data_IF_299400274863
#
_entry.id   IF_299400274863
#
_cell.length_a   1.000
_cell.length_b   1.000
_cell.length_c   1.000
_cell.angle_alpha   90.00
_cell.angle_beta   90.00
_cell.angle_gamma   90.00
#
_symmetry.space_group_name_H-M   'P 1'
#
loop_
_entity.id
_entity.type
_entity.pdbx_description
1 polymer ?
#
# COMPACT_ATOMS: atom_id res chain seq x y z
N UNK A 1 0.70 -8.36 18.65
CA UNK A 1 -0.87 -8.58 18.94
C UNK A 1 -1.85 -7.45 18.28
N UNK A 2 -1.85 -8.38 17.12
CA UNK A 2 -3.06 -8.14 16.30
C UNK A 2 -4.62 -8.03 17.07
N UNK A 3 -4.86 -7.02 17.56
CA UNK A 3 -6.20 -6.98 18.47
C UNK A 3 -7.43 -6.85 18.08
N UNK A 4 -7.45 -6.38 16.36
CA UNK A 4 -8.76 -6.22 15.64
C UNK A 4 -8.46 -7.02 14.40
N UNK A 5 -9.97 -7.57 14.79
CA UNK A 5 -10.52 -8.33 13.68
C UNK A 5 -11.17 -7.94 12.66
N UNK A 6 -11.09 -7.35 11.47
CA UNK A 6 -11.48 -6.65 10.12
C UNK A 6 -12.77 -7.39 10.14
N UNK A 7 -13.46 -6.38 9.76
CA UNK A 7 -14.83 -7.50 8.70
C UNK A 7 -14.88 -6.66 7.32
N UNK A 8 -15.33 -7.68 6.13
CA UNK A 8 -16.05 -7.29 5.26
C UNK A 8 -16.81 -5.49 5.37
N UNK A 9 -16.55 -5.16 4.30
CA UNK A 9 -16.95 -3.34 4.43
C UNK A 9 -16.34 -2.58 5.37
N UNK A 10 -15.97 -2.89 6.25
CA UNK A 10 -14.88 -2.24 7.12
C UNK A 10 -13.80 -0.51 6.29
N UNK A 11 -14.08 0.25 6.31
CA UNK A 11 -12.99 1.42 6.13
C UNK A 11 -12.32 1.90 6.41
N UNK A 12 -10.80 1.71 5.97
CA UNK A 12 -9.69 2.05 6.97
C UNK A 12 -9.71 3.37 5.77
N UNK A 13 -9.68 4.60 6.75
CA UNK A 13 -9.15 5.95 6.26
C UNK A 13 -7.67 6.17 6.50
N UNK A 14 -7.05 6.82 5.75
CA UNK A 14 -5.53 6.60 5.68
C UNK A 14 -5.17 8.23 5.99
N UNK A 15 -4.58 8.50 6.90
CA UNK A 15 -3.95 9.77 7.54
C UNK A 15 -2.73 9.63 7.44
N UNK A 16 -2.09 10.90 6.64
CA UNK A 16 -0.69 10.87 6.67
C UNK A 16 0.31 12.71 6.73
N UNK A 17 0.78 13.06 7.23
CA UNK A 17 1.69 14.04 7.07
C UNK A 17 3.14 14.16 6.29
N UNK A 18 2.97 15.57 5.59
CA UNK A 18 3.84 15.91 4.85
C UNK A 18 4.65 16.95 4.90
N UNK A 19 5.98 17.42 4.83
CA UNK A 19 6.95 18.66 4.90
C UNK A 19 6.97 19.14 3.12
N UNK A 20 6.38 18.36 2.43
CA UNK A 20 6.92 18.70 1.30
C UNK A 20 5.59 17.99 -0.06
N UNK A 21 5.18 18.74 -1.24
CA UNK A 21 4.99 18.06 -2.26
C UNK A 21 4.92 16.96 -2.84
N UNK A 22 4.72 15.40 -3.17
CA UNK A 22 5.75 14.15 -3.36
C UNK A 22 4.27 13.76 -3.98
N UNK A 23 4.70 12.06 -4.40
CA UNK A 23 3.84 11.46 -4.68
C UNK A 23 3.99 10.51 -4.01
N UNK A 24 2.43 9.96 -3.39
CA UNK A 24 1.83 8.90 -2.70
C UNK A 24 1.19 7.71 -3.48
N UNK A 25 1.22 6.62 -3.21
CA UNK A 25 0.50 5.79 -3.65
C UNK A 25 -0.02 4.65 -2.85
N UNK A 26 -0.66 4.34 -2.41
CA UNK A 26 -1.50 3.30 -1.69
C UNK A 26 -2.22 1.81 -2.47
N UNK A 27 -1.11 0.76 -1.94
CA UNK A 27 -1.63 -0.44 -2.60
C UNK A 27 -2.07 -2.08 -1.07
N UNK A 28 -2.89 -2.63 -1.46
CA UNK A 28 -2.51 -3.75 -0.73
C UNK A 28 -2.13 -5.26 -1.25
N UNK A 29 -1.43 -6.54 -0.69
CA UNK A 29 -1.08 -7.44 -1.08
C UNK A 29 -1.62 -8.23 -0.57
N UNK A 30 -2.63 -9.28 -0.69
CA UNK A 30 -3.90 -10.41 0.16
C UNK A 30 -3.06 -11.54 0.29
N UNK A 31 -3.13 -12.66 0.86
CA UNK A 31 -2.34 -13.70 1.13
C UNK A 31 -1.80 -15.09 0.02
N UNK A 32 -2.97 -14.39 -1.46
CA UNK A 32 -2.90 -15.37 -2.70
C UNK A 32 -2.06 -14.46 -3.14
N UNK A 33 -1.21 -13.60 -3.12
CA UNK A 33 -0.39 -12.15 -3.51
C UNK A 33 -1.32 -12.00 -4.57
N UNK A 34 -2.35 -11.37 -5.02
CA UNK A 34 -3.07 -10.46 -5.61
C UNK A 34 -3.08 -8.68 -5.26
N UNK A 35 -2.52 -8.14 -5.87
CA UNK A 35 -2.21 -6.78 -5.66
C UNK A 35 -3.03 -5.54 -6.41
N UNK A 36 -3.97 -4.90 -4.98
CA UNK A 36 -4.97 -4.12 -5.18
C UNK A 36 -4.23 -2.92 -5.05
N UNK A 37 -4.84 -1.44 -6.21
CA UNK A 37 -3.96 -0.02 -6.19
C UNK A 37 -5.39 0.45 -5.45
N UNK A 38 -5.50 1.44 -4.47
CA UNK A 38 -6.41 2.12 -4.54
C UNK A 38 -6.80 3.62 -4.69
N UNK A 39 -6.39 4.03 -5.91
CA UNK A 39 -6.75 5.37 -6.66
C UNK A 39 -7.79 5.61 -7.45
N UNK A 40 -8.20 6.58 -7.38
CA UNK A 40 -8.92 7.47 -8.17
C UNK A 40 -9.48 7.39 -9.50
N UNK A 41 -8.62 6.60 -10.46
CA UNK A 41 -8.61 6.32 -11.81
C UNK A 41 -8.29 4.62 -12.06
N UNK A 42 -8.71 4.24 -12.29
CA UNK A 42 -8.32 2.77 -11.99
C UNK A 42 -7.92 2.51 -13.73
N UNK A 43 -7.89 3.31 -14.93
CA UNK A 43 -7.09 2.45 -15.69
C UNK A 43 -5.96 3.62 -15.94
N UNK A 44 -5.49 4.37 -14.95
CA UNK A 44 -4.30 5.24 -14.39
C UNK A 44 -3.34 4.47 -15.00
N UNK A 45 -1.54 4.86 -16.28
CA UNK A 45 -0.74 3.79 -16.14
C UNK A 45 -0.22 4.06 -14.69
N UNK A 46 -0.43 5.66 -14.14
CA UNK A 46 -0.26 5.57 -12.81
C UNK A 46 -0.58 5.08 -11.81
N UNK A 47 0.15 4.55 -10.59
CA UNK A 47 -0.73 4.38 -9.30
C UNK A 47 -0.62 5.30 -8.13
N UNK A 48 0.26 6.33 -8.18
CA UNK A 48 0.62 7.79 -7.24
C UNK A 48 -0.40 9.00 -7.65
N UNK A 49 -0.42 9.40 -6.70
CA UNK A 49 -1.49 11.07 -7.24
C UNK A 49 -0.17 12.18 -6.30
N UNK A 50 -0.47 13.21 -6.71
CA UNK A 50 0.52 13.91 -6.32
C UNK A 50 -0.10 14.54 -4.73
N UNK A 51 0.24 14.83 -3.75
CA UNK A 51 0.35 15.23 -2.34
C UNK A 51 0.81 16.33 -1.89
N UNK A 52 -0.44 17.17 -1.12
CA UNK A 52 -0.14 18.55 -0.86
C UNK A 52 1.20 18.43 0.08
N UNK A 53 1.13 19.53 1.07
CA UNK A 53 2.00 19.66 2.05
C UNK A 53 0.91 20.19 3.51
N UNK A 54 1.29 19.81 4.73
CA UNK A 54 0.47 19.92 5.60
C UNK A 54 0.57 18.31 6.59
N UNK A 55 -0.77 18.34 7.29
CA UNK A 55 -0.98 17.53 8.53
C UNK A 55 -2.29 17.14 8.23
N UNK A 56 -2.65 16.13 8.62
CA UNK A 56 -3.92 15.18 8.40
C UNK A 56 -4.10 15.18 6.98
N UNK A 57 -3.62 15.23 6.23
CA UNK A 57 -3.49 14.79 4.75
C UNK A 57 -4.30 13.67 4.97
N UNK A 58 -5.95 13.75 3.71
CA UNK A 58 -6.45 12.50 3.89
C UNK A 58 -5.60 11.95 2.28
N UNK A 59 -5.06 10.55 2.49
CA UNK A 59 -5.56 9.54 1.21
C UNK A 59 -7.13 9.91 0.25
N UNK A 60 -7.03 10.04 -0.46
CA UNK A 60 -8.81 10.37 -1.49
C UNK A 60 -9.47 9.21 -1.74
N UNK A 61 -8.84 8.15 -1.41
CA UNK A 61 -10.01 6.80 -1.38
C UNK A 61 -9.42 6.26 -0.14
N UNK A 62 -10.63 5.37 0.50
CA UNK A 62 -10.74 4.70 1.49
C UNK A 62 -10.19 3.24 1.18
N UNK A 63 -9.78 2.66 2.17
CA UNK A 63 -9.78 1.00 2.00
C UNK A 63 -10.71 0.39 1.84
N UNK A 64 -11.74 0.00 1.41
CA UNK A 64 -12.91 -0.87 1.68
C UNK A 64 -12.22 -2.57 1.86
N UNK A 65 -12.27 -3.06 2.57
CA UNK A 65 -11.86 -4.56 3.20
C UNK A 65 -12.77 -5.66 2.59
N UNK A 66 -12.42 -6.48 1.21
CA UNK A 66 -13.24 -7.62 0.76
C UNK A 66 -13.74 -8.93 2.19
N UNK A 67 -14.43 -9.51 1.64
CA UNK A 67 -15.10 -10.78 2.54
C UNK A 67 -13.47 -11.89 2.00
N UNK A 68 -11.90 -11.22 1.49
CA UNK A 68 -11.44 -12.76 1.29
C UNK A 68 -10.68 -12.63 2.82
N UNK A 69 -11.09 -13.87 3.37
CA UNK A 69 -10.41 -14.52 4.92
C UNK A 69 -8.83 -14.31 4.66
N UNK A 70 -8.49 -13.98 5.66
CA UNK A 70 -6.39 -13.97 5.54
C UNK A 70 -6.03 -12.90 6.18
N UNK A 71 -4.47 -12.73 6.00
CA UNK A 71 -3.96 -11.06 5.87
C UNK A 71 -4.06 -10.28 4.84
N UNK A 72 -3.83 -9.65 4.91
CA UNK A 72 -3.82 -8.20 4.00
C UNK A 72 -3.00 -7.26 4.37
N UNK A 73 -1.72 -6.88 3.31
CA UNK A 73 -0.39 -6.11 3.78
C UNK A 73 -0.90 -5.22 2.57
N UNK A 74 -1.14 -3.74 3.63
CA UNK A 74 -1.43 -2.70 3.50
C UNK A 74 -0.05 -1.72 2.91
N UNK A 75 0.10 -1.36 2.05
CA UNK A 75 1.35 -0.33 1.75
C UNK A 75 1.23 1.30 1.55
N UNK A 76 2.18 2.01 2.19
CA UNK A 76 1.97 3.18 1.24
C UNK A 76 3.14 3.73 1.17
N UNK A 77 3.53 3.94 -0.53
CA UNK A 77 4.63 4.81 -0.55
C UNK A 77 4.37 6.12 -1.20
N UNK A 78 5.98 6.69 -0.60
CA UNK A 78 6.18 7.87 -0.75
C UNK A 78 7.32 8.74 -1.55
N UNK A 79 6.86 8.63 -3.04
CA UNK A 79 8.01 9.20 -3.90
C UNK A 79 8.43 10.93 -4.16
N UNK A 80 9.41 10.94 -4.39
CA UNK A 80 9.73 12.42 -5.36
C UNK A 80 9.35 12.56 -6.98
N UNK A 81 9.15 11.25 -7.68
CA UNK A 81 8.62 10.83 -9.06
C UNK A 81 7.50 10.11 -8.86
N UNK A 82 6.54 10.19 -9.91
CA UNK A 82 5.32 9.38 -10.15
C UNK A 82 5.79 8.18 -10.09
N UNK A 83 4.95 7.17 -9.67
CA UNK A 83 5.08 5.68 -9.99
C UNK A 83 4.28 5.19 -10.35
N UNK A 84 4.28 4.19 -11.84
CA UNK A 84 3.61 3.79 -12.78
C UNK A 84 2.93 2.22 -11.64
N UNK A 85 1.45 1.99 -12.19
CA UNK A 85 1.01 0.83 -12.01
C UNK A 85 1.63 -0.61 -11.78
N UNK A 86 2.45 -0.60 -13.68
CA UNK A 86 3.15 -1.82 -13.96
C UNK A 86 4.43 -1.90 -13.25
N UNK A 87 5.32 -0.78 -13.13
CA UNK A 87 6.62 -1.06 -12.04
C UNK A 87 6.64 -0.93 -10.59
N UNK A 88 5.31 -0.90 -9.81
CA UNK A 88 4.94 -1.48 -8.58
C UNK A 88 4.30 -2.51 -8.18
N UNK A 89 3.49 -2.83 -9.48
CA UNK A 89 3.07 -4.20 -9.47
C UNK A 89 4.47 -5.51 -9.81
N UNK A 90 5.42 -5.12 -10.62
CA UNK A 90 6.26 -6.23 -10.88
C UNK A 90 7.03 -6.11 -10.08
N UNK A 91 7.47 -5.28 -9.12
CA UNK A 91 8.05 -4.98 -7.89
C UNK A 91 7.96 -6.16 -6.87
N UNK A 92 6.31 -5.54 -6.60
CA UNK A 92 5.63 -6.20 -5.25
C UNK A 92 5.41 -7.97 -5.73
N UNK A 93 5.26 -8.20 -6.71
CA UNK A 93 5.16 -9.41 -7.46
C UNK A 93 6.23 -10.59 -7.61
N UNK A 94 7.45 -9.24 -7.35
CA UNK A 94 9.09 -10.32 -7.67
C UNK A 94 9.44 -10.98 -6.13
N UNK A 95 8.99 -9.93 -5.38
CA UNK A 95 9.36 -9.74 -4.00
C UNK A 95 8.29 -11.30 -3.12
N UNK A 96 7.10 -10.67 -3.56
CA UNK A 96 6.08 -12.01 -2.56
C UNK A 96 6.42 -13.55 -3.51
N UNK A 97 6.74 -13.57 -4.16
CA UNK A 97 7.80 -14.63 -5.23
C UNK A 97 8.90 -15.72 -4.56
N UNK A 98 9.09 -14.53 -3.80
CA UNK A 98 10.52 -14.76 -2.83
C UNK A 98 10.21 -14.95 -1.68
N UNK A 99 9.09 -15.04 -0.86
CA UNK A 99 8.41 -15.02 0.23
C UNK A 99 7.51 -16.21 0.77
N UNK A 100 7.57 -16.84 2.07
CA UNK A 100 6.39 -17.55 2.15
C UNK A 100 5.12 -17.11 3.25
N UNK A 101 5.08 -15.64 3.44
CA UNK A 101 4.63 -15.27 4.11
C UNK A 101 4.47 -13.54 3.79
N UNK A 102 3.09 -13.09 4.73
CA UNK A 102 2.75 -11.49 4.50
C UNK A 102 4.17 -10.64 5.29
N UNK A 103 4.23 -11.33 6.41
CA UNK A 103 5.02 -10.93 7.40
C UNK A 103 6.23 -11.07 7.16
N UNK A 104 6.85 -11.61 6.15
CA UNK A 104 8.63 -11.58 5.48
C UNK A 104 8.43 -10.96 4.32
N UNK A 105 7.20 -10.80 3.65
CA UNK A 105 6.91 -10.00 2.51
C UNK A 105 6.91 -8.10 3.12
N UNK A 106 6.17 -7.90 4.33
CA UNK A 106 6.71 -6.78 4.96
C UNK A 106 8.36 -6.44 5.26
N UNK A 107 8.50 -7.37 5.98
CA UNK A 107 9.98 -7.13 6.67
C UNK A 107 11.03 -7.16 5.11
N UNK A 108 10.72 -7.76 4.32
CA UNK A 108 11.40 -7.28 2.84
C UNK A 108 11.34 -5.95 2.25
N UNK A 109 9.98 -5.41 1.98
CA UNK A 109 9.53 -4.49 1.53
C UNK A 109 10.50 -3.53 2.51
N UNK A 110 10.29 -3.61 3.68
CA UNK A 110 10.77 -2.28 4.50
C UNK A 110 12.31 -2.50 4.82
N UNK A 111 13.58 -3.30 3.94
CA UNK A 111 14.45 -3.51 3.67
C UNK A 111 14.92 -2.49 2.53
N UNK A 112 14.21 -3.46 1.43
CA UNK A 112 14.52 -2.93 0.02
C UNK A 112 14.81 -1.24 -0.11
N UNK A 113 15.75 -1.12 -0.83
CA UNK A 113 15.79 0.03 -1.85
C UNK A 113 15.38 -0.02 -3.22
N UNK A 114 14.13 0.08 -3.51
CA UNK A 114 13.53 -0.47 -5.23
C UNK A 114 13.32 1.25 -5.63
N UNK A 115 12.42 1.85 -4.75
CA UNK A 115 12.57 3.34 -5.69
C UNK A 115 13.48 4.38 -5.18
N UNK A 116 14.06 4.98 -6.16
CA UNK A 116 15.35 5.76 -5.24
C UNK A 116 14.47 7.09 -4.90
N UNK A 117 14.97 7.47 -3.64
CA UNK A 117 14.15 8.28 -2.73
C UNK A 117 13.01 8.20 -2.36
N UNK A 118 12.42 7.18 -2.22
CA UNK A 118 11.51 6.47 -1.86
C UNK A 118 11.22 6.20 -0.69
N UNK A 119 9.88 6.47 0.68
CA UNK A 119 9.74 6.19 1.81
C UNK A 119 8.58 4.98 2.16
N UNK A 120 8.73 4.16 2.68
CA UNK A 120 7.65 3.23 2.61
C UNK A 120 6.91 3.13 4.18
N UNK A 121 5.65 3.02 3.94
CA UNK A 121 4.91 2.53 5.43
C UNK A 121 4.35 1.23 4.83
N UNK A 122 3.93 0.91 5.86
CA UNK A 122 3.09 -0.78 6.04
C UNK A 122 2.45 -1.25 7.32
N UNK A 123 0.89 -1.62 6.85
CA UNK A 123 -0.14 -1.74 7.36
C UNK A 123 -0.27 -3.44 8.14
N UNK A 124 0.11 -4.54 8.13
CA UNK A 124 -1.05 -5.85 8.26
C UNK A 124 -1.60 -5.86 9.09
N UNK A 125 -3.03 -6.49 8.13
CA UNK A 125 -4.28 -6.57 9.12
C UNK A 125 -4.33 -8.32 9.06
N UNK A 126 -5.65 -8.39 9.75
CA UNK A 126 -5.91 -10.24 9.97
C UNK A 126 -7.73 -9.80 9.88
N UNK A 127 -7.92 -10.23 8.30
CA UNK A 127 -9.92 -10.43 8.07
C UNK A 127 -9.83 -11.81 8.43
N UNK A 128 -11.10 -11.69 9.14
CA UNK A 128 -12.06 -12.70 10.13
C UNK A 128 -12.92 -13.90 9.24
#
# INVERSE_FOLDING_TARGET
TLSEVFRENDQIQILYSSDREQYIALLSIDSKGVVSFYQPDENSVLCSIKSGTGSNLSYPESIVLDNTKGGELVIALFSREPLTTEGVKTWISDLFSKTSSLEMLEKKIRNEKTFAGTTIATLLLAKG
#
